data_IF_699094551202
#
_entry.id   IF_699094551202
#
_cell.length_a   1.000
_cell.length_b   1.000
_cell.length_c   1.000
_cell.angle_alpha   90.00
_cell.angle_beta   90.00
_cell.angle_gamma   90.00
#
_symmetry.space_group_name_H-M   'P 1'
#
loop_
_entity.id
_entity.type
_entity.pdbx_description
1 polymer ?
#
# COMPACT_ATOMS: atom_id res chain seq x y z
N UNK A 1 -15.57 -15.40 7.97
CA UNK A 1 -15.25 -14.84 8.87
C UNK A 1 -14.16 -13.46 8.24
N UNK A 2 -14.22 -12.24 8.93
CA UNK A 2 -12.80 -11.29 8.29
C UNK A 2 -13.34 -10.75 7.78
N UNK A 3 -14.89 -10.38 7.51
CA UNK A 3 -15.31 -9.50 5.79
C UNK A 3 -14.95 -8.23 5.89
N UNK A 4 -14.94 -7.29 6.86
CA UNK A 4 -14.63 -6.26 7.35
C UNK A 4 -12.88 -6.16 7.38
N UNK A 5 -12.47 -6.57 7.48
CA UNK A 5 -10.84 -7.03 7.29
C UNK A 5 -10.77 -7.05 5.67
N UNK A 6 -11.39 -8.05 4.89
CA UNK A 6 -11.29 -8.13 3.75
C UNK A 6 -11.58 -6.95 2.64
N UNK A 7 -12.74 -6.50 3.40
CA UNK A 7 -12.87 -4.69 2.56
C UNK A 7 -11.75 -3.87 2.57
N UNK A 8 -10.93 -3.69 3.97
CA UNK A 8 -10.06 -2.47 3.57
C UNK A 8 -9.32 -2.60 2.90
N UNK A 9 -8.59 -4.36 2.44
CA UNK A 9 -8.01 -5.13 1.91
C UNK A 9 -8.36 -4.56 0.35
N UNK A 10 -9.55 -4.98 -0.22
CA UNK A 10 -9.84 -4.78 -1.63
C UNK A 10 -9.91 -3.21 -2.05
N UNK A 11 -10.14 -2.52 -0.46
CA UNK A 11 -9.97 -1.03 -1.04
C UNK A 11 -8.75 -0.30 -1.46
N UNK A 12 -7.81 -1.18 -0.87
CA UNK A 12 -6.12 -0.94 -1.35
C UNK A 12 -5.69 -1.69 -2.54
N UNK A 13 -6.31 -2.77 -2.63
CA UNK A 13 -6.08 -3.45 -3.63
C UNK A 13 -6.57 -2.21 -4.65
N UNK A 14 -8.01 -1.73 -4.60
CA UNK A 14 -8.22 -0.75 -5.89
C UNK A 14 -7.32 0.98 -6.30
N UNK A 15 -6.13 0.55 -5.03
CA UNK A 15 -4.85 1.63 -5.25
C UNK A 15 -5.11 2.41 -7.10
N UNK A 16 -5.16 3.70 -7.65
CA UNK A 16 -5.08 3.97 -8.91
C UNK A 16 -3.38 3.72 -9.12
N UNK A 17 -3.02 4.40 -8.39
CA UNK A 17 -1.03 4.38 -8.42
C UNK A 17 -0.72 3.08 -8.07
N UNK A 18 0.04 2.47 -8.57
CA UNK A 18 0.72 1.20 -8.22
C UNK A 18 1.67 1.01 -8.96
N UNK A 19 2.85 0.70 -8.84
CA UNK A 19 4.41 0.06 -9.21
C UNK A 19 4.23 -1.54 -9.08
N UNK A 20 4.11 -2.50 -9.68
CA UNK A 20 3.68 -3.87 -9.52
C UNK A 20 5.11 -4.27 -9.44
N UNK A 21 5.40 -5.40 -8.69
CA UNK A 21 6.35 -6.28 -8.45
C UNK A 21 7.29 -6.43 -9.81
N UNK A 22 8.43 -6.47 -10.10
CA UNK A 22 9.60 -5.97 -11.07
C UNK A 22 9.58 -5.36 -12.05
N UNK A 23 8.31 -4.74 -11.97
CA UNK A 23 8.05 -3.10 -12.77
C UNK A 23 8.52 -2.13 -12.95
N UNK A 24 8.77 -1.24 -14.32
CA UNK A 24 8.85 0.08 -14.06
C UNK A 24 7.61 0.81 -14.28
N UNK A 25 7.45 1.90 -13.12
CA UNK A 25 6.40 2.63 -14.00
C UNK A 25 6.93 4.74 -12.88
N UNK A 26 6.27 5.75 -13.37
CA UNK A 26 6.55 7.27 -12.69
C UNK A 26 8.30 7.28 -12.55
N UNK A 27 9.13 6.49 -13.58
CA UNK A 27 10.08 7.08 -13.36
C UNK A 27 11.47 6.31 -12.08
N UNK A 28 10.12 5.22 -11.58
CA UNK A 28 10.99 4.20 -10.80
C UNK A 28 10.82 2.89 -11.30
N UNK A 29 11.64 1.98 -10.93
CA UNK A 29 12.20 0.49 -11.36
C UNK A 29 11.82 -0.22 -9.70
N UNK A 30 10.86 -0.75 -9.40
CA UNK A 30 10.40 -1.69 -8.74
C UNK A 30 11.33 -3.16 -8.54
N UNK A 31 11.83 -3.20 -7.83
CA UNK A 31 13.05 -4.57 -8.05
C UNK A 31 12.04 -5.70 -6.09
N UNK A 32 11.16 -4.70 -5.78
CA UNK A 32 10.86 -5.72 -4.95
C UNK A 32 10.04 -6.70 -5.34
N UNK A 33 10.07 -8.05 -5.06
CA UNK A 33 8.31 -8.94 -4.98
C UNK A 33 7.04 -8.48 -4.52
N UNK A 34 6.85 -7.45 -3.99
CA UNK A 34 5.70 -7.09 -3.99
C UNK A 34 5.37 -5.50 -4.42
N UNK A 35 3.85 -5.17 -4.65
CA UNK A 35 3.25 -4.08 -5.25
C UNK A 35 3.93 -3.00 -4.25
N UNK A 36 3.93 -1.79 -5.02
CA UNK A 36 4.24 -0.58 -4.33
C UNK A 36 3.09 0.50 -4.42
N UNK A 37 2.48 1.27 -3.47
CA UNK A 37 1.18 1.87 -3.69
C UNK A 37 1.64 3.08 -3.35
N UNK A 38 0.49 4.07 -3.95
CA UNK A 38 0.87 5.64 -3.59
C UNK A 38 0.07 5.63 -2.07
N UNK A 39 1.19 6.43 -1.21
CA UNK A 39 1.12 6.73 0.48
C UNK A 39 -0.36 7.19 1.07
N UNK A 40 -1.03 7.28 0.23
CA UNK A 40 -2.50 7.66 1.07
C UNK A 40 -3.34 6.02 0.69
N UNK A 41 -2.99 5.57 -0.22
CA UNK A 41 -3.65 4.43 -0.29
C UNK A 41 -3.29 3.39 1.31
N UNK A 42 -1.96 3.46 1.33
CA UNK A 42 -1.43 2.51 2.31
C UNK A 42 -2.05 3.41 4.28
N UNK A 43 -1.74 4.62 4.02
CA UNK A 43 -2.27 5.51 4.90
C UNK A 43 -4.00 4.67 5.27
N UNK A 44 -5.03 5.13 4.11
CA UNK A 44 -6.30 4.22 4.40
C UNK A 44 -6.24 3.14 4.83
N UNK A 45 -5.62 1.91 4.19
CA UNK A 45 -5.66 0.67 4.33
C UNK A 45 -5.37 0.73 6.28
N UNK A 46 -3.98 1.37 6.35
CA UNK A 46 -4.26 1.63 8.06
C UNK A 46 -4.74 1.70 9.26
N UNK A 47 -5.35 3.05 8.59
CA UNK A 47 -6.57 3.32 9.69
C UNK A 47 -7.81 2.34 9.48
N UNK A 48 -8.08 1.90 8.53
CA UNK A 48 -9.09 0.85 8.33
C UNK A 48 -8.93 -0.61 8.77
N UNK A 49 -8.23 -1.02 8.79
CA UNK A 49 -7.15 -1.98 9.62
C UNK A 49 -7.27 -2.15 11.32
N UNK A 50 -6.89 -0.76 11.30
CA UNK A 50 -7.44 -0.16 12.75
C UNK A 50 -8.55 -0.04 13.77
N UNK A 51 -9.49 0.39 12.95
CA UNK A 51 -10.94 0.63 12.75
C UNK A 51 -11.53 -0.87 13.61
N UNK A 52 -11.42 -1.88 12.26
CA UNK A 52 -11.98 -3.20 12.15
C UNK A 52 -11.38 -4.14 13.64
N UNK A 53 -9.81 -3.75 13.69
CA UNK A 53 -9.46 -3.97 15.19
C UNK A 53 -10.10 -5.66 15.76
N UNK A 54 -9.76 -6.55 14.83
CA UNK A 54 -10.22 -8.04 15.16
C UNK A 54 -8.87 -8.74 15.38
N UNK A 55 -8.57 -9.97 14.73
CA UNK A 55 -7.21 -10.81 15.07
C UNK A 55 -7.32 -10.54 13.72
N UNK A 56 -7.46 -10.96 12.77
CA UNK A 56 -7.16 -10.87 11.17
C UNK A 56 -6.78 -9.33 10.85
N UNK A 57 -7.33 -8.65 11.12
CA UNK A 57 -7.23 -6.87 10.72
C UNK A 57 -5.56 -6.43 11.26
N UNK A 58 -5.53 -6.46 12.63
CA UNK A 58 -4.64 -6.88 13.71
C UNK A 58 -2.66 -7.82 13.00
N UNK A 59 -3.10 -9.47 12.22
CA UNK A 59 -2.23 -9.91 11.44
C UNK A 59 -1.97 -9.20 10.07
N UNK A 60 -2.40 -8.79 9.52
CA UNK A 60 -2.90 -8.38 8.45
C UNK A 60 -1.44 -6.69 8.41
N UNK A 61 -2.24 -5.88 9.43
CA UNK A 61 -1.45 -4.80 9.94
C UNK A 61 -0.10 -4.74 10.43
N UNK A 62 -0.07 -5.86 10.91
CA UNK A 62 1.80 -6.44 11.51
C UNK A 62 2.69 -6.56 10.56
N UNK A 63 1.73 -7.48 9.86
CA UNK A 63 2.66 -8.19 8.54
C UNK A 63 2.92 -7.59 7.67
N UNK A 64 1.88 -6.47 7.32
CA UNK A 64 2.50 -5.41 6.10
C UNK A 64 3.25 -4.04 6.41
N UNK A 65 2.85 -3.75 7.68
CA UNK A 65 3.45 -2.43 8.28
C UNK A 65 5.07 -2.72 8.40
N UNK A 66 5.16 -3.65 9.63
CA UNK A 66 5.92 -3.71 10.77
C UNK A 66 7.06 -5.17 10.23
N UNK A 67 6.61 -6.13 9.53
CA UNK A 67 7.15 -7.62 9.30
C UNK A 67 7.83 -7.18 7.60
N UNK A 68 7.03 -7.01 6.80
CA UNK A 68 7.94 -6.63 5.30
C UNK A 68 7.91 -5.43 5.03
N UNK A 69 7.18 -4.21 5.79
CA UNK A 69 7.56 -3.16 5.74
C UNK A 69 7.51 -2.59 4.25
N UNK A 70 6.41 -2.79 4.00
CA UNK A 70 6.08 -2.02 2.43
C UNK A 70 5.92 -0.64 2.32
N UNK A 71 7.64 -0.36 1.64
CA UNK A 71 7.63 1.30 1.11
C UNK A 71 6.06 1.70 0.03
N UNK A 72 5.69 3.12 0.47
CA UNK A 72 4.60 3.35 -0.70
C UNK A 72 5.14 4.87 -1.08
N UNK A 73 4.47 5.03 -2.38
CA UNK A 73 5.25 6.41 -3.31
C UNK A 73 4.10 7.67 -3.12
N UNK A 74 4.94 9.14 -3.26
CA UNK A 74 4.41 9.84 -3.23
C UNK A 74 4.66 10.58 -4.74
N UNK A 75 3.83 11.59 -5.50
CA UNK A 75 4.71 12.17 -6.69
C UNK A 75 4.99 13.49 -6.14
N UNK A 76 6.09 14.03 -6.53
CA UNK A 76 6.39 14.97 -6.52
C UNK A 76 6.75 16.07 -7.25
N UNK A 77 6.80 17.24 -7.23
CA UNK A 77 6.80 18.48 -8.89
C UNK A 77 8.02 18.35 -8.31
N UNK A 78 9.20 18.32 -10.18
CA UNK A 78 10.14 18.39 -10.22
C UNK A 78 10.39 19.88 -11.37
N UNK A 79 11.27 20.59 -10.93
CA UNK A 79 11.55 21.46 -12.28
C UNK A 79 12.36 20.86 -13.03
N UNK A 80 11.92 20.90 -14.35
CA UNK A 80 12.80 20.43 -15.18
C UNK A 80 13.19 22.04 -15.71
N UNK A 81 14.82 22.29 -16.08
CA UNK A 81 15.21 23.49 -16.70
C UNK A 81 14.77 23.35 -17.75
N UNK A 82 14.31 24.25 -18.30
CA UNK A 82 14.07 24.62 -19.69
C UNK A 82 15.13 25.52 -20.51
#
# INVERSE_FOLDING_TARGET
EHQDTDRCCRDHDHCQHVIHPFTARYGYRNLRWHTISHCDCDHRLKECLRRVNDTASRVVGQAFFNVIQVPCFEFTYREECV
#
